data_IF_047434289513
#
_entry.id   IF_047434289513
#
_cell.length_a   1.000
_cell.length_b   1.000
_cell.length_c   1.000
_cell.angle_alpha   90.00
_cell.angle_beta   90.00
_cell.angle_gamma   90.00
#
_symmetry.space_group_name_H-M   'P 1'
#
loop_
_entity.id
_entity.type
_entity.pdbx_description
1 polymer ?
#
# COMPACT_ATOMS: atom_id res chain seq x y z
N UNK A 1 1.85 6.13 -24.61
CA UNK A 1 1.89 5.08 -23.26
C UNK A 1 0.42 5.17 -22.27
N UNK A 2 0.21 4.19 -21.80
CA UNK A 2 -0.85 4.44 -21.15
C UNK A 2 -0.69 4.72 -19.43
N UNK A 3 -1.38 5.90 -19.20
CA UNK A 3 -0.50 5.63 -17.60
C UNK A 3 -1.71 5.41 -16.74
N UNK A 4 -2.59 4.59 -16.82
CA UNK A 4 -3.73 3.67 -16.11
C UNK A 4 -3.72 2.86 -16.62
N UNK A 5 -3.99 1.82 -15.48
CA UNK A 5 -4.59 0.60 -15.51
C UNK A 5 -5.69 0.35 -16.39
N UNK A 6 -5.68 -0.56 -17.39
CA UNK A 6 -7.26 -1.09 -18.03
C UNK A 6 -8.39 -0.88 -16.51
N UNK A 7 -9.97 -0.31 -16.87
CA UNK A 7 -10.71 -0.40 -15.83
C UNK A 7 -11.22 -1.83 -15.08
N UNK A 8 -10.76 -2.89 -16.11
CA UNK A 8 -11.00 -4.09 -15.91
C UNK A 8 -10.31 -4.78 -14.59
N UNK A 9 -9.13 -3.98 -14.35
CA UNK A 9 -7.94 -5.10 -13.68
C UNK A 9 -7.86 -4.10 -12.40
N UNK A 10 -8.84 -2.81 -12.53
CA UNK A 10 -8.72 -2.40 -11.26
C UNK A 10 -9.35 -2.21 -9.69
N UNK A 11 -9.92 -3.74 -10.16
CA UNK A 11 -10.56 -4.38 -8.83
C UNK A 11 -9.89 -5.12 -7.76
N UNK A 12 -8.53 -5.43 -8.33
CA UNK A 12 -7.30 -5.65 -7.93
C UNK A 12 -5.81 -4.89 -7.87
N UNK A 13 -5.33 -4.55 -6.54
CA UNK A 13 -3.53 -4.90 -6.51
C UNK A 13 -2.78 -5.17 -8.16
N UNK A 14 -2.11 -4.18 -8.30
CA UNK A 14 -1.25 -5.11 -9.41
C UNK A 14 -0.12 -5.81 -8.51
N UNK A 15 0.49 -6.95 -9.45
CA UNK A 15 1.39 -7.64 -9.04
C UNK A 15 2.65 -7.70 -8.28
N UNK A 16 3.64 -7.61 -7.57
CA UNK A 16 4.57 -7.47 -7.31
C UNK A 16 4.77 -7.08 -5.74
N UNK A 17 4.01 -7.57 -5.20
CA UNK A 17 3.99 -6.85 -3.05
C UNK A 17 5.12 -8.17 -2.83
N UNK A 18 5.52 -7.36 -1.82
CA UNK A 18 6.47 -8.14 -1.09
C UNK A 18 6.18 -8.42 0.37
N UNK A 19 6.51 -9.15 1.15
CA UNK A 19 6.48 -9.13 2.83
C UNK A 19 7.67 -9.01 3.64
N UNK A 20 7.38 -8.24 4.53
CA UNK A 20 8.72 -7.46 5.31
C UNK A 20 8.54 -8.22 6.93
N UNK A 21 7.67 -9.17 7.11
CA UNK A 21 7.48 -9.45 8.77
C UNK A 21 5.88 -9.72 8.44
N UNK A 22 5.32 -9.94 9.70
CA UNK A 22 3.76 -10.35 10.45
C UNK A 22 3.76 -9.52 11.63
N UNK A 23 2.59 -8.88 12.01
CA UNK A 23 2.22 -8.09 12.94
C UNK A 23 1.82 -9.02 14.48
N UNK A 24 1.68 -8.42 15.84
CA UNK A 24 1.71 -9.17 16.48
C UNK A 24 0.55 -10.04 16.31
N UNK A 25 -0.67 -9.67 15.80
CA UNK A 25 -1.99 -10.77 15.65
C UNK A 25 -1.60 -11.58 14.31
N UNK A 26 -0.52 -11.46 14.14
CA UNK A 26 0.18 -12.67 12.99
C UNK A 26 -0.80 -12.18 11.47
N UNK A 27 -0.81 -10.92 10.81
CA UNK A 27 -1.49 -10.40 9.69
C UNK A 27 0.27 -9.66 9.01
N UNK A 28 -0.36 -10.19 7.81
CA UNK A 28 0.91 -10.08 7.02
C UNK A 28 1.00 -8.46 7.25
N UNK A 29 2.42 -8.47 6.46
CA UNK A 29 3.40 -7.00 6.72
C UNK A 29 3.76 -7.07 5.05
N UNK A 30 2.90 -6.14 4.21
CA UNK A 30 2.90 -6.35 2.97
C UNK A 30 3.84 -4.49 2.41
N UNK A 31 4.24 -4.73 1.41
CA UNK A 31 4.45 -2.99 0.50
C UNK A 31 4.64 -3.49 -0.81
N UNK A 32 4.88 -2.11 -1.47
CA UNK A 32 4.27 -2.03 -2.86
C UNK A 32 5.93 -1.72 -3.68
N UNK A 33 6.98 -2.32 -3.78
CA UNK A 33 8.23 -1.78 -4.05
C UNK A 33 7.79 -1.19 -5.24
N UNK A 34 8.95 0.02 -5.78
CA UNK A 34 8.60 0.57 -7.04
C UNK A 34 9.41 -0.07 -7.85
N UNK A 35 8.67 -0.78 -9.10
CA UNK A 35 9.13 -1.60 -10.09
C UNK A 35 10.97 -1.30 -10.65
N UNK A 36 10.79 -0.10 -10.23
CA UNK A 36 12.39 0.62 -11.09
C UNK A 36 12.95 1.62 -9.65
N UNK A 37 13.45 1.52 -8.89
CA UNK A 37 13.96 2.36 -8.09
C UNK A 37 14.94 2.70 -8.40
N UNK A 38 15.26 4.39 -8.08
CA UNK A 38 16.81 4.80 -7.87
C UNK A 38 16.80 5.79 -6.93
N UNK A 39 17.88 6.39 -6.98
CA UNK A 39 18.33 7.37 -5.93
C UNK A 39 17.13 8.59 -5.35
N UNK A 40 15.87 8.94 -6.13
CA UNK A 40 14.99 9.73 -5.87
C UNK A 40 13.89 8.83 -5.45
N UNK A 41 13.51 7.77 -5.81
CA UNK A 41 12.45 7.03 -4.51
C UNK A 41 12.33 7.32 -3.37
N UNK A 42 11.45 7.23 -3.12
CA UNK A 42 11.10 7.45 -1.48
C UNK A 42 10.01 6.43 -0.72
N UNK A 43 9.59 6.41 0.52
CA UNK A 43 8.54 5.29 0.65
C UNK A 43 7.64 6.39 1.12
N UNK A 44 6.22 5.93 0.70
CA UNK A 44 4.94 6.46 1.33
C UNK A 44 4.30 5.18 1.99
N UNK A 45 3.81 5.83 3.13
CA UNK A 45 3.29 5.11 4.21
C UNK A 45 1.53 5.43 4.55
N UNK A 46 0.95 4.58 4.76
CA UNK A 46 -0.41 4.97 5.07
C UNK A 46 -0.93 3.71 5.94
N UNK A 47 -1.86 4.19 6.64
CA UNK A 47 -2.08 3.72 7.99
C UNK A 47 -1.50 3.25 9.08
N UNK A 48 -1.21 4.38 9.48
CA UNK A 48 -0.10 3.99 11.10
C UNK A 48 -1.08 4.29 12.24
N UNK A 49 -1.71 5.07 11.99
CA UNK A 49 -3.52 4.95 13.25
C UNK A 49 -4.18 4.03 12.62
N UNK A 50 -4.69 3.07 13.32
CA UNK A 50 -5.90 2.47 12.64
C UNK A 50 -6.90 2.97 13.44
N UNK A 51 -7.31 3.97 13.59
CA UNK A 51 -8.51 4.88 13.34
C UNK A 51 -8.80 5.70 12.65
N UNK A 52 -7.72 6.28 11.41
CA UNK A 52 -7.51 6.96 10.59
C UNK A 52 -7.58 6.12 9.21
N UNK A 53 -8.80 5.92 8.08
CA UNK A 53 -9.13 5.13 7.36
C UNK A 53 -8.83 6.00 5.84
N UNK A 54 -8.88 6.99 5.86
CA UNK A 54 -8.75 7.32 4.28
C UNK A 54 -7.76 7.79 3.76
N UNK A 55 -6.56 7.62 4.24
CA UNK A 55 -5.58 7.49 3.70
C UNK A 55 -5.18 6.10 3.34
N UNK A 56 -5.78 5.40 3.18
CA UNK A 56 -5.53 3.70 2.97
C UNK A 56 -6.46 3.62 2.20
N UNK A 57 -7.88 4.44 2.11
CA UNK A 57 -8.66 4.31 1.14
C UNK A 57 -8.03 5.09 -0.50
N UNK A 58 -7.66 6.35 -0.44
CA UNK A 58 -7.09 7.24 -1.18
C UNK A 58 -6.00 6.41 -2.24
N UNK A 59 -4.88 6.34 -1.06
CA UNK A 59 -3.43 5.40 -1.78
C UNK A 59 -4.13 4.13 -1.93
N UNK A 60 -4.89 3.08 -1.77
CA UNK A 60 -5.60 2.17 -2.32
C UNK A 60 -6.35 2.19 -3.74
N UNK A 61 -7.04 3.36 -4.19
CA UNK A 61 -7.57 3.75 -4.95
C UNK A 61 -5.81 4.04 -6.19
N UNK A 62 -5.44 4.68 -5.84
CA UNK A 62 -4.14 5.60 -6.83
C UNK A 62 -3.70 4.05 -6.48
N UNK A 63 -2.91 2.79 -6.09
CA UNK A 63 -2.22 1.86 -6.24
C UNK A 63 -3.23 0.83 -7.19
N UNK A 64 -4.31 0.85 -7.29
CA UNK A 64 -5.28 -0.02 -8.31
C UNK A 64 -5.83 1.11 -9.45
N UNK A 65 -5.46 1.93 -9.94
CA UNK A 65 -5.47 2.73 -10.66
C UNK A 65 -4.32 3.09 -11.71
N UNK A 66 -3.02 3.20 -11.07
CA UNK A 66 -1.78 3.89 -11.90
C UNK A 66 -1.13 2.60 -12.51
N UNK A 67 -0.57 2.70 -13.52
CA UNK A 67 0.18 1.99 -14.45
C UNK A 67 1.46 1.81 -13.70
N UNK A 68 1.24 0.36 -13.12
CA UNK A 68 2.79 0.07 -12.07
C UNK A 68 4.19 0.97 -12.73
N UNK A 69 4.70 0.81 -14.15
CA UNK A 69 6.10 0.87 -14.57
C UNK A 69 5.75 2.60 -13.83
N UNK A 70 5.05 3.35 -13.64
CA UNK A 70 4.92 4.67 -13.13
C UNK A 70 5.55 5.27 -12.24
N UNK A 71 5.63 4.51 -11.08
CA UNK A 71 5.09 4.39 -9.79
C UNK A 71 6.72 4.29 -9.25
N UNK A 72 7.08 5.59 -9.15
CA UNK A 72 8.78 6.05 -8.45
C UNK A 72 8.96 5.51 -7.18
N UNK A 73 7.85 5.64 -6.22
CA UNK A 73 8.22 5.11 -5.12
C UNK A 73 7.59 4.23 -4.22
N UNK A 74 8.40 3.91 -3.16
CA UNK A 74 7.60 2.23 -2.89
C UNK A 74 6.64 2.74 -2.11
N UNK A 75 5.63 1.87 -1.69
CA UNK A 75 4.21 2.09 -0.79
C UNK A 75 3.86 0.98 0.01
N UNK A 76 3.90 1.44 1.69
CA UNK A 76 3.26 0.55 2.23
C UNK A 76 1.45 0.92 2.18
N UNK A 77 0.50 0.08 2.19
CA UNK A 77 -0.76 1.01 2.22
C UNK A 77 -1.26 1.00 3.98
N UNK A 78 -0.90 -0.25 4.34
CA UNK A 78 -1.26 -0.53 5.80
C UNK A 78 0.07 -0.79 6.54
N UNK A 79 0.84 0.34 7.63
CA UNK A 79 1.91 -0.51 8.26
C UNK A 79 1.23 -0.79 9.51
N UNK A 80 -0.06 -0.75 10.50
CA UNK A 80 -0.44 -0.66 11.49
C UNK A 80 -1.62 -1.69 11.12
N UNK A 81 -1.89 -2.91 10.19
CA UNK A 81 -3.23 -3.59 10.06
C UNK A 81 -3.71 -4.52 11.29
N UNK A 82 -3.02 -4.54 12.18
CA UNK A 82 -3.60 -4.59 13.84
C UNK A 82 -4.89 -3.67 14.31
N UNK A 83 -4.56 -2.79 14.27
CA UNK A 83 -4.64 -1.15 14.18
C UNK A 83 -6.08 -0.92 13.63
N UNK A 84 -5.57 -0.95 12.64
CA UNK A 84 -6.65 -0.81 11.57
C UNK A 84 -8.07 -1.59 12.05
N UNK A 85 -7.64 -2.92 11.98
CA UNK A 85 -8.73 -4.33 12.13
C UNK A 85 -9.55 -4.35 13.56
N UNK A 86 -9.05 -3.53 14.07
CA UNK A 86 -9.86 -3.14 15.62
C UNK A 86 -10.05 -1.84 15.78
N UNK A 87 -9.56 -1.06 14.51
CA UNK A 87 -10.04 0.79 14.67
C UNK A 87 -9.14 1.41 16.00
N UNK A 88 -8.04 0.86 16.19
CA UNK A 88 -7.07 1.47 17.50
C UNK A 88 -6.33 2.51 16.81
N UNK A 89 -6.01 3.96 17.47
CA UNK A 89 -5.13 4.72 17.26
C UNK A 89 -3.35 4.08 17.13
N UNK A 90 -3.24 2.82 17.55
CA UNK A 90 -2.15 2.36 18.10
C UNK A 90 -2.51 0.95 17.97
N UNK A 91 -0.97 0.22 18.08
CA UNK A 91 -0.90 -1.08 17.56
C UNK A 91 -2.15 -2.12 18.50
N UNK A 92 -2.49 -2.88 18.33
CA UNK A 92 -3.15 -4.27 19.12
C UNK A 92 -2.26 -4.67 20.58
#
# INVERSE_FOLDING_TARGET
>A
MATTRPRTERGAFPPGTEHYGRSFLGAPLIWFPAPEPDRTSGLIIAGTHGDENSSIVTLSCALRTLAPDLRRHHVILTVNPDGCQVGLRANA
#
